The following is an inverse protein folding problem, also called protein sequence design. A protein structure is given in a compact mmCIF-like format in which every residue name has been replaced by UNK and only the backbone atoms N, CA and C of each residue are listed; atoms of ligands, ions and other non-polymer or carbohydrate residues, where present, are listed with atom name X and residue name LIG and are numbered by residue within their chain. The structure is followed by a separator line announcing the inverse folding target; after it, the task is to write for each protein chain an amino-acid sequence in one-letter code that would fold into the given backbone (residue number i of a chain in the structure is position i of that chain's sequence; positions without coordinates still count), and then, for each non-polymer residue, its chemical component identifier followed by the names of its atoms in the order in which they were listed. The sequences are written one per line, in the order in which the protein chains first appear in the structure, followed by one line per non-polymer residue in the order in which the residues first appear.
data_IF_848108814244
#
_entry.id   IF_848108814244
#
_cell.length_a   1.000
_cell.length_b   1.000
_cell.length_c   1.000
_cell.angle_alpha   90.00
_cell.angle_beta   90.00
_cell.angle_gamma   90.00
#
_symmetry.space_group_name_H-M   'P 1'
#
loop_
_entity.id
_entity.type
_entity.pdbx_description
1 polymer ?
#
# COMPACT_ATOMS: atom_id res chain seq x y z
N UNK A 1 26.44 -31.94 -5.86
CA UNK A 1 25.68 -31.01 -4.85
C UNK A 1 24.77 -29.93 -6.02
N UNK A 2 23.42 -29.80 -6.65
CA UNK A 2 22.98 -28.66 -7.29
C UNK A 2 22.70 -27.87 -6.21
N UNK A 3 23.12 -26.57 -6.77
CA UNK A 3 23.38 -25.42 -6.34
C UNK A 3 21.70 -24.88 -6.53
N UNK A 4 21.02 -24.65 -5.48
CA UNK A 4 19.70 -24.39 -5.69
C UNK A 4 19.76 -23.06 -5.55
N UNK A 5 20.00 -22.51 -6.89
CA UNK A 5 19.63 -20.60 -7.30
C UNK A 5 18.52 -20.11 -6.39
N UNK A 6 17.58 -20.67 -5.72
CA UNK A 6 16.28 -20.26 -5.11
C UNK A 6 16.50 -20.43 -3.17
N UNK A 7 17.84 -21.22 -3.36
CA UNK A 7 18.41 -21.47 -1.61
C UNK A 7 19.44 -19.87 -1.31
N UNK A 8 19.86 -19.67 -2.55
CA UNK A 8 20.81 -18.35 -2.54
C UNK A 8 20.29 -17.23 -2.62
N UNK A 9 19.05 -16.80 -3.53
CA UNK A 9 18.16 -16.26 -3.80
C UNK A 9 17.98 -14.85 -2.34
N UNK A 10 17.61 -15.69 -0.84
CA UNK A 10 17.33 -14.78 -0.02
C UNK A 10 18.70 -14.36 0.86
N UNK A 11 19.95 -14.84 0.13
CA UNK A 11 21.14 -14.09 0.78
C UNK A 11 21.63 -13.05 -0.04
N UNK A 12 21.14 -12.56 -0.96
CA UNK A 12 21.07 -11.73 -1.77
C UNK A 12 20.27 -10.42 -1.67
N UNK A 13 19.40 -11.00 -1.18
CA UNK A 13 18.29 -9.64 -1.26
C UNK A 13 17.94 -9.32 0.55
N UNK A 14 18.21 -8.33 1.31
CA UNK A 14 18.29 -7.61 2.25
C UNK A 14 17.67 -6.52 2.91
N UNK A 15 16.88 -7.00 3.10
CA UNK A 15 15.36 -6.13 3.63
C UNK A 15 16.00 -5.17 4.88
N UNK A 16 15.74 -3.89 4.21
CA UNK A 16 16.25 -2.73 5.04
C UNK A 16 15.50 -2.08 5.73
N UNK A 17 14.20 -2.23 5.38
CA UNK A 17 12.97 -1.41 6.54
C UNK A 17 11.22 -2.21 6.28
N UNK A 18 10.34 -1.86 6.24
CA UNK A 18 8.97 -2.23 6.38
C UNK A 18 8.33 -0.51 7.04
N UNK A 19 7.32 0.19 6.54
CA UNK A 19 6.17 0.71 6.71
C UNK A 19 5.09 -0.18 7.06
N UNK A 20 3.88 -0.42 7.78
CA UNK A 20 2.88 -1.05 7.72
C UNK A 20 2.01 0.21 7.75
N UNK A 21 0.70 0.20 7.34
CA UNK A 21 -0.88 1.11 7.30
C UNK A 21 -2.20 0.39 7.43
N UNK A 22 -2.93 0.33 8.63
CA UNK A 22 -3.99 0.27 8.49
C UNK A 22 -5.21 0.89 8.35
N UNK A 23 -5.51 0.38 7.23
CA UNK A 23 -6.41 1.59 6.26
C UNK A 23 -7.47 1.44 6.40
N UNK A 24 -8.64 1.89 7.36
CA UNK A 24 -9.73 1.46 7.22
C UNK A 24 -10.74 2.89 6.58
N UNK A 25 -11.62 2.40 5.30
CA UNK A 25 -11.85 2.77 4.19
C UNK A 25 -13.31 2.77 4.11
N UNK A 26 -14.57 4.10 3.84
CA UNK A 26 -15.39 3.71 4.25
C UNK A 26 -16.44 4.46 2.78
N UNK A 27 -17.35 4.13 2.38
CA UNK A 27 -18.19 4.92 1.54
C UNK A 27 -17.31 4.99 -0.10
N UNK A 28 -17.54 6.00 -0.91
CA UNK A 28 -16.94 5.61 -2.10
C UNK A 28 -15.38 6.13 -1.59
N UNK A 29 -14.58 5.64 -2.46
CA UNK A 29 -12.92 6.12 -1.96
C UNK A 29 -11.76 5.22 -2.81
N UNK A 30 -10.44 6.19 -2.80
CA UNK A 30 -9.47 5.31 -3.65
C UNK A 30 -8.11 5.86 -3.01
N UNK A 31 -7.37 5.35 -3.41
CA UNK A 31 -5.85 5.47 -3.24
C UNK A 31 -5.21 5.36 -3.90
N UNK A 32 -4.33 6.28 -4.29
CA UNK A 32 -3.16 5.81 -5.84
C UNK A 32 -1.55 6.20 -4.53
N UNK A 33 -0.74 4.90 -5.54
CA UNK A 33 0.32 4.89 -4.87
C UNK A 33 1.17 5.31 -6.05
N UNK A 34 1.98 6.52 -6.55
CA UNK A 34 2.59 6.70 -7.19
C UNK A 34 3.92 5.67 -7.28
N UNK A 35 4.76 5.66 -8.32
CA UNK A 35 6.26 4.94 -9.02
C UNK A 35 6.54 4.94 -7.85
N UNK A 36 7.18 3.63 -7.40
CA UNK A 36 8.29 3.56 -6.03
C UNK A 36 9.31 4.81 -6.59
N UNK A 37 9.77 4.62 -7.27
CA UNK A 37 11.49 5.80 -7.87
C UNK A 37 11.14 7.30 -6.81
N UNK A 38 9.47 7.34 -7.37
CA UNK A 38 9.10 8.72 -6.67
C UNK A 38 9.19 8.46 -4.79
N UNK A 39 8.57 7.49 -4.26
CA UNK A 39 8.10 7.49 -2.73
C UNK A 39 9.36 7.09 -2.16
N UNK A 40 10.55 5.89 -2.77
CA UNK A 40 11.89 5.74 -2.28
C UNK A 40 13.39 6.17 -1.22
N UNK A 41 13.15 7.44 -2.26
CA UNK A 41 14.25 8.46 -1.96
C UNK A 41 14.02 8.88 -0.82
N UNK A 42 12.25 9.29 -0.56
CA UNK A 42 12.24 9.96 0.97
C UNK A 42 11.56 8.93 1.91
N UNK A 43 11.17 7.93 1.92
CA UNK A 43 11.07 7.53 2.97
C UNK A 43 12.05 6.34 3.36
N UNK A 44 13.03 5.77 2.40
CA UNK A 44 14.07 4.98 2.49
C UNK A 44 15.03 5.18 1.74
N UNK A 45 15.88 6.19 1.73
CA UNK A 45 16.89 7.03 0.95
C UNK A 45 17.63 5.26 0.46
N UNK A 46 17.98 4.96 1.33
CA UNK A 46 18.95 3.72 1.10
C UNK A 46 18.83 2.16 1.01
N UNK A 47 16.99 2.45 0.40
CA UNK A 47 16.81 1.15 0.05
C UNK A 47 16.94 1.34 -2.21
N UNK A 48 17.43 0.21 -2.54
CA UNK A 48 17.25 -0.15 -4.16
C UNK A 48 16.24 -0.38 -4.68
N UNK A 49 14.87 -0.89 -3.49
CA UNK A 49 14.31 -1.09 -4.49
C UNK A 49 12.95 -1.44 -3.17
N UNK A 50 11.70 -0.75 -3.68
CA UNK A 50 10.58 -0.90 -2.45
C UNK A 50 9.57 -1.93 -3.34
N UNK A 51 8.77 -2.27 -2.50
CA UNK A 51 7.80 -3.35 -2.83
C UNK A 51 6.40 -2.94 -2.16
N UNK A 52 5.42 -2.41 -2.30
CA UNK A 52 4.25 -2.45 -2.17
C UNK A 52 2.71 -3.93 -1.86
N UNK A 53 2.18 -3.87 -1.02
CA UNK A 53 1.22 -5.06 -0.62
C UNK A 53 0.65 -4.48 -0.18
N UNK A 54 -0.96 -4.94 -0.33
CA UNK A 54 -1.73 -4.48 0.31
C UNK A 54 -2.45 -6.07 0.59
N UNK A 55 -2.67 -6.49 1.94
CA UNK A 55 -3.85 -7.20 2.46
C UNK A 55 -5.29 -6.74 2.99
N UNK A 56 -6.23 -7.31 2.36
CA UNK A 56 -7.33 -7.12 3.07
C UNK A 56 -8.08 -7.90 3.57
N UNK A 57 -7.94 -7.05 4.85
CA UNK A 57 -8.12 -7.48 6.41
C UNK A 57 -10.01 -7.56 6.57
N UNK A 58 -10.73 -6.80 5.99
CA UNK A 58 -12.06 -6.82 6.00
C UNK A 58 -12.89 -6.40 5.12
N UNK A 59 -14.03 -7.29 4.14
CA UNK A 59 -14.77 -6.23 3.12
C UNK A 59 -14.20 -6.66 1.72
N UNK A 60 -14.38 -5.86 0.59
CA UNK A 60 -13.75 -5.92 -0.81
C UNK A 60 -13.36 -4.86 -1.50
N UNK A 61 -12.27 -4.33 -2.30
CA UNK A 61 -11.93 -3.49 -3.61
C UNK A 61 -11.35 -4.00 -4.45
N UNK A 62 -10.77 -2.72 -5.52
CA UNK A 62 -10.22 -3.01 -6.42
C UNK A 62 -9.40 -2.56 -6.80
N UNK A 63 -7.77 -3.54 -6.87
CA UNK A 63 -6.17 -3.10 -7.07
C UNK A 63 -6.09 -3.13 -8.58
N UNK A 64 -5.28 -2.23 -8.92
CA UNK A 64 -4.60 -2.25 -10.36
C UNK A 64 -3.35 -1.70 -10.82
N UNK A 65 -2.75 -1.88 -11.37
CA UNK A 65 -1.77 -0.91 -12.05
C UNK A 65 -2.47 0.09 -12.78
N UNK A 66 -1.70 1.57 -12.42
CA UNK A 66 -2.37 2.56 -12.83
C UNK A 66 -2.19 2.27 -14.79
N UNK A 67 -2.00 1.38 -15.23
CA UNK A 67 -1.47 2.23 -16.66
C UNK A 67 -1.62 -0.20 -17.32
N UNK A 68 -2.47 -0.52 -16.44
CA UNK A 68 -2.74 -2.02 -17.03
C UNK A 68 -4.47 -1.82 -16.79
N UNK A 69 -4.60 -2.54 -17.60
CA UNK A 69 -5.99 -3.03 -17.28
C UNK A 69 -6.59 -4.57 -17.51
N UNK A 70 -7.45 -4.96 -17.06
CA UNK A 70 -8.40 -4.83 -15.85
C UNK A 70 -8.27 -4.63 -14.60
N UNK A 71 -8.48 -3.83 -13.56
CA UNK A 71 -8.11 -4.16 -12.41
C UNK A 71 -8.91 -5.44 -11.33
N UNK A 72 -8.28 -5.78 -10.70
CA UNK A 72 -8.97 -7.05 -9.81
C UNK A 72 -9.66 -7.06 -8.63
N UNK A 73 -10.56 -7.45 -8.30
CA UNK A 73 -11.29 -7.60 -7.40
C UNK A 73 -10.98 -8.00 -6.09
N UNK A 74 -10.72 -7.70 -4.92
CA UNK A 74 -10.03 -8.43 -3.31
C UNK A 74 -11.01 -8.38 -3.18
N UNK A 75 -10.92 -9.30 -1.79
CA UNK A 75 -12.07 -9.41 -1.00
C UNK A 75 -10.93 -10.10 0.26
N UNK A 76 -11.84 -10.17 1.21
CA UNK A 76 -11.11 -10.32 3.01
C UNK A 76 -10.26 -11.91 2.59
N UNK A 77 -8.93 -11.41 3.44
CA UNK A 77 -7.88 -12.56 3.11
C UNK A 77 -7.50 -12.33 1.67
N UNK A 78 -7.72 -11.82 1.03
CA UNK A 78 -6.52 -11.60 -0.08
C UNK A 78 -5.06 -10.80 0.05
N UNK A 79 -4.47 -10.92 -0.47
CA UNK A 79 -3.50 -10.13 -0.51
C UNK A 79 -2.67 -9.94 -2.47
N UNK A 80 -2.30 -8.38 -2.28
CA UNK A 80 -1.94 -8.15 -3.68
C UNK A 80 -0.85 -7.09 -3.60
N UNK A 81 0.01 -8.15 -4.40
CA UNK A 81 1.60 -7.23 -3.94
C UNK A 81 2.12 -6.70 -5.50
N UNK A 82 2.53 -5.61 -5.32
CA UNK A 82 3.12 -4.48 -6.63
C UNK A 82 4.89 -4.98 -6.24
N UNK A 83 5.73 -5.80 -7.07
CA UNK A 83 6.88 -6.58 -6.73
C UNK A 83 8.04 -5.45 -6.82
N UNK A 84 7.42 -4.89 -7.74
CA UNK A 84 8.40 -3.45 -8.30
C UNK A 84 7.98 -2.11 -8.02
N UNK A 85 7.05 -2.14 -7.28
CA UNK A 85 5.89 -0.66 -6.98
C UNK A 85 6.09 -0.18 -7.95
N UNK A 86 5.27 -0.83 -9.02
CA UNK A 86 4.63 0.27 -10.01
C UNK A 86 3.48 1.10 -9.82
N UNK A 87 3.28 2.04 -10.28
CA UNK A 87 1.89 2.88 -9.98
C UNK A 87 1.24 2.16 -9.76
N UNK A 88 0.03 2.30 -8.93
CA UNK A 88 -1.14 1.40 -8.59
C UNK A 88 -2.21 2.54 -7.94
N UNK A 89 -3.51 1.83 -7.78
CA UNK A 89 -4.86 2.11 -7.12
C UNK A 89 -5.20 1.10 -6.47
N UNK A 90 -6.28 1.62 -5.82
CA UNK A 90 -6.98 1.08 -4.66
C UNK A 90 -8.06 1.56 -4.12
N UNK A 91 -9.21 0.49 -4.87
CA UNK A 91 -10.74 1.75 -4.68
C UNK A 91 -11.65 0.67 -4.50
N UNK A 92 -12.59 1.91 -4.20
CA UNK A 92 -13.98 1.25 -3.40
C UNK A 92 -14.96 0.80 -4.93
N UNK A 93 -14.92 1.42 -6.16
CA UNK A 93 -15.23 0.98 -7.15
C UNK A 93 -14.21 1.40 -8.83
N UNK A 94 -14.42 0.50 -9.46
CA UNK A 94 -13.37 0.23 -10.49
C UNK A 94 -13.19 1.63 -11.30
N UNK A 95 -12.04 1.90 -11.83
CA UNK A 95 -11.79 3.40 -12.52
C UNK A 95 -11.88 4.35 -11.55
N UNK A 96 -12.41 4.07 -10.51
CA UNK A 96 -12.28 5.80 -9.36
C UNK A 96 -10.52 5.62 -9.52
N UNK A 97 -9.90 7.24 -9.62
CA UNK A 97 -8.80 7.52 -9.76
C UNK A 97 -8.69 9.18 -8.90
N UNK A 98 -7.56 8.97 -8.06
CA UNK A 98 -6.64 10.18 -7.51
C UNK A 98 -6.03 10.80 -7.39
N UNK A 99 -5.47 12.11 -7.08
CA UNK A 99 -3.51 12.34 -7.69
C UNK A 99 -3.11 11.77 -6.39
N UNK A 100 -2.15 10.84 -6.41
CA UNK A 100 -1.30 10.61 -5.25
C UNK A 100 -0.84 11.50 -3.84
N UNK A 101 -1.12 11.97 -2.74
CA UNK A 101 -0.54 12.74 -2.18
C UNK A 101 0.96 11.85 -1.84
N UNK A 102 1.82 12.37 -2.35
CA UNK A 102 2.94 12.07 -2.13
C UNK A 102 3.11 12.72 -0.52
N UNK A 103 3.23 13.75 -0.49
CA UNK A 103 3.68 14.54 1.24
C UNK A 103 3.34 13.84 2.01
N UNK A 104 2.12 12.86 2.00
CA UNK A 104 1.37 12.44 3.00
C UNK A 104 2.10 10.78 3.39
N UNK A 105 2.20 10.50 1.62
CA UNK A 105 2.71 8.94 1.82
C UNK A 105 4.43 9.10 1.82
N UNK A 106 4.63 10.52 2.33
CA UNK A 106 6.30 10.67 2.72
C UNK A 106 6.58 10.64 4.30
N UNK A 107 5.84 10.92 4.57
CA UNK A 107 5.54 11.15 6.11
C UNK A 107 6.33 9.94 6.64
N UNK A 108 6.94 10.22 7.96
CA UNK A 108 7.45 9.24 9.04
C UNK A 108 6.63 9.58 10.23
N UNK A 109 5.46 8.17 10.20
CA UNK A 109 4.90 7.94 11.26
C UNK A 109 5.45 7.83 12.72
N UNK A 110 4.93 8.31 13.58
CA UNK A 110 5.70 8.26 14.89
C UNK A 110 5.46 6.93 15.37
N UNK A 111 4.34 6.20 15.47
CA UNK A 111 4.19 4.55 15.65
C UNK A 111 3.94 3.77 14.10
N UNK A 112 4.44 2.39 14.75
CA UNK A 112 3.66 1.22 13.86
C UNK A 112 2.87 0.35 14.28
N UNK A 113 2.09 -0.13 13.66
CA UNK A 113 1.87 0.28 12.15
C UNK A 113 0.74 1.92 12.16
N UNK A 114 0.70 2.28 10.97
CA UNK A 114 0.40 4.04 11.25
C UNK A 114 -1.50 3.69 10.46
N UNK A 115 -2.25 4.15 11.98
CA UNK A 115 -3.91 3.75 11.67
C UNK A 115 -4.18 4.70 11.18
N UNK A 116 -5.35 4.48 9.71
CA UNK A 116 -5.33 5.57 8.92
C UNK A 116 -6.85 5.36 8.70
N UNK A 117 -7.68 6.46 8.85
CA UNK A 117 -9.14 6.09 7.95
C UNK A 117 -9.14 7.44 6.88
N UNK A 118 -9.90 6.47 5.97
CA UNK A 118 -10.46 7.15 4.57
C UNK A 118 -11.79 7.67 4.45
N UNK A 119 -12.26 8.98 4.31
CA UNK A 119 -13.76 9.13 4.59
C UNK A 119 -13.78 10.45 3.61
N UNK A 120 -14.84 10.12 2.72
CA UNK A 120 -14.82 11.53 1.62
C UNK A 120 -13.02 11.60 0.58
N UNK A 121 -12.84 10.67 0.35
CA UNK A 121 -11.43 11.01 -0.41
C UNK A 121 -10.20 11.53 0.96
N UNK A 122 -10.63 12.05 1.75
CA UNK A 122 -9.66 12.34 3.11
C UNK A 122 -8.58 11.32 3.52
N UNK A 123 -7.38 11.32 4.27
CA UNK A 123 -6.94 10.32 5.36
C UNK A 123 -7.25 11.20 6.59
N UNK A 124 -7.61 10.68 7.61
CA UNK A 124 -7.49 11.32 8.87
C UNK A 124 -6.84 10.23 9.84
N UNK A 125 -6.24 10.84 10.22
CA UNK A 125 -5.57 9.78 11.94
C UNK A 125 -5.91 9.79 12.70
N UNK A 126 -5.36 8.02 13.31
CA UNK A 126 -5.85 8.12 14.85
C UNK A 126 -5.94 8.76 15.58
N UNK A 127 -5.41 10.07 15.45
CA UNK A 127 -5.92 10.77 17.38
C UNK A 127 -6.94 11.73 16.54
N UNK A 128 -7.64 11.32 15.29
CA UNK A 128 -9.11 12.30 14.96
C UNK A 128 -10.01 11.58 15.16
N UNK A 129 -9.54 10.08 15.61
CA UNK A 129 -10.77 8.78 15.33
C UNK A 129 -10.85 7.87 16.06
N UNK A 130 -11.22 6.85 16.72
CA UNK A 130 -11.18 5.59 17.90
C UNK A 130 -11.10 4.79 16.94
N UNK A 131 -10.70 3.74 17.22
CA UNK A 131 -10.75 2.40 15.99
C UNK A 131 -11.91 1.63 16.45
N UNK A 132 -12.59 2.03 17.75
CA UNK A 132 -13.28 0.95 18.49
C UNK A 132 -14.88 1.51 17.88
N UNK A 133 -14.85 2.30 17.48
CA UNK A 133 -15.99 3.39 17.25
C UNK A 133 -17.26 3.27 16.34
N UNK A 134 -16.67 1.64 15.50
CA UNK A 134 -17.24 1.07 14.29
C UNK A 134 -17.92 -0.06 14.29
N UNK A 135 -19.07 -0.36 14.96
CA UNK A 135 -19.80 -2.03 14.66
C UNK A 135 -20.60 -1.84 13.97
#
# INVERSE_FOLDING_TARGET
MSQDALSDLPRCVRLRGALFFHVDCAGRWVSEAPDAKVLTPLIMPEAQHLMDYHVMLKGACWAGVTTAEPPIRLSEGDVVVFPRGDAHVMSSVPGLRAEPDVDFLARRPPQLPFLLRQEGGRFLEAGDWSPNDGS
#
